data_IF_159553533618
#
_entry.id   IF_159553533618
#
_cell.length_a   1.000
_cell.length_b   1.000
_cell.length_c   1.000
_cell.angle_alpha   90.00
_cell.angle_beta   90.00
_cell.angle_gamma   90.00
#
_symmetry.space_group_name_H-M   'P 1'
#
loop_
_entity.id
_entity.type
_entity.pdbx_description
1 polymer ?
#
# COMPACT_ATOMS: atom_id res chain seq x y z
N UNK A 1 -0.13 -16.10 -7.13
CA UNK A 1 -0.13 -17.78 -7.45
C UNK A 1 0.29 -18.07 -6.48
N UNK A 2 1.42 -17.50 -5.41
CA UNK A 2 1.58 -18.29 -3.94
C UNK A 2 0.70 -18.17 -2.97
N UNK A 3 -0.28 -17.49 -3.13
CA UNK A 3 -1.13 -18.13 -2.22
C UNK A 3 -2.36 -18.82 -2.64
N UNK A 4 -2.72 -19.02 -3.52
CA UNK A 4 -3.52 -19.98 -4.35
C UNK A 4 -2.61 -21.26 -4.28
N UNK A 5 -1.19 -21.79 -4.06
CA UNK A 5 -0.65 -22.91 -4.43
C UNK A 5 -0.01 -23.04 -2.93
N UNK A 6 -0.05 -22.47 -1.71
CA UNK A 6 1.00 -22.62 -0.56
C UNK A 6 -0.39 -22.39 0.72
N UNK A 7 -1.47 -21.57 0.16
CA UNK A 7 -2.43 -21.21 1.28
C UNK A 7 -4.14 -22.17 0.96
N UNK A 8 -3.81 -22.82 -0.54
CA UNK A 8 -5.14 -23.57 -0.45
C UNK A 8 -6.42 -22.39 -1.12
N UNK A 9 -5.82 -20.67 -0.69
CA UNK A 9 -7.11 -19.80 -1.05
C UNK A 9 -7.90 -19.64 -2.30
N UNK A 10 -9.19 -19.40 -2.65
CA UNK A 10 -9.67 -18.86 -3.47
C UNK A 10 -9.26 -18.33 -3.92
N UNK A 11 -9.35 -18.31 -5.76
CA UNK A 11 -8.55 -17.74 -6.77
C UNK A 11 -9.34 -16.22 -6.47
N UNK A 12 -10.55 -15.81 -5.88
CA UNK A 12 -11.60 -14.60 -6.45
C UNK A 12 -10.69 -13.77 -4.86
N UNK A 13 -10.13 -14.42 -4.00
CA UNK A 13 -9.85 -13.63 -2.62
C UNK A 13 -8.31 -13.67 -2.84
N UNK A 14 -7.55 -14.42 -3.65
CA UNK A 14 -6.26 -14.09 -4.15
C UNK A 14 -5.50 -13.05 -4.48
N UNK A 15 -6.75 -12.62 -5.73
CA UNK A 15 -6.75 -12.27 -6.87
C UNK A 15 -6.86 -10.64 -6.17
N UNK A 16 -8.39 -10.92 -5.89
CA UNK A 16 -8.72 -9.37 -4.97
C UNK A 16 -7.88 -8.71 -3.78
N UNK A 17 -7.42 -9.43 -2.93
CA UNK A 17 -6.62 -9.47 -1.70
C UNK A 17 -4.97 -8.63 -2.51
N UNK A 18 -4.64 -9.91 -2.93
CA UNK A 18 -2.95 -9.32 -3.60
C UNK A 18 -2.87 -8.48 -4.74
N UNK A 19 -3.95 -8.08 -5.73
CA UNK A 19 -3.66 -7.26 -6.83
C UNK A 19 -4.66 -6.07 -6.11
N UNK A 20 -5.59 -6.47 -5.67
CA UNK A 20 -6.66 -4.87 -5.78
C UNK A 20 -6.47 -4.15 -4.30
N UNK A 21 -6.19 -4.83 -3.27
CA UNK A 21 -6.13 -4.64 -1.81
C UNK A 21 -4.70 -3.79 -1.53
N UNK A 22 -3.67 -4.95 -1.99
CA UNK A 22 -1.68 -4.31 -2.13
C UNK A 22 -1.91 -3.17 -2.38
N UNK A 23 -2.59 -2.92 -4.15
CA UNK A 23 -2.38 -1.68 -4.75
C UNK A 23 -3.06 -0.19 -4.39
N UNK A 24 -3.88 -0.89 -3.96
CA UNK A 24 -4.92 0.14 -3.01
C UNK A 24 -3.97 1.00 -1.86
N UNK A 25 -3.43 0.01 -0.81
CA UNK A 25 -2.40 0.19 0.10
C UNK A 25 -1.34 0.84 -0.53
N UNK A 26 -0.42 0.38 -1.04
CA UNK A 26 0.72 1.06 -1.44
C UNK A 26 0.81 1.83 -2.20
N UNK A 27 -0.53 2.17 -2.90
CA UNK A 27 -0.50 3.61 -3.16
C UNK A 27 -1.35 4.66 -2.31
N UNK A 28 -1.93 4.02 -1.73
CA UNK A 28 -2.71 5.18 -0.04
C UNK A 28 -1.03 5.37 0.92
N UNK A 29 -0.46 4.93 1.03
CA UNK A 29 1.09 4.63 1.82
C UNK A 29 1.82 5.81 1.08
N UNK A 30 1.81 5.42 -0.35
CA UNK A 30 2.99 6.31 -1.55
C UNK A 30 2.62 7.65 -1.45
N UNK A 31 0.82 8.27 -1.55
CA UNK A 31 0.48 9.38 -1.35
C UNK A 31 0.51 10.10 0.35
N UNK A 32 0.42 9.25 1.41
CA UNK A 32 0.83 9.34 2.47
C UNK A 32 1.40 10.05 2.55
N UNK A 33 2.82 9.71 2.66
CA UNK A 33 3.76 10.56 2.34
C UNK A 33 3.86 12.18 2.00
N UNK A 34 3.65 12.11 0.93
CA UNK A 34 2.54 13.25 0.08
C UNK A 34 1.96 14.43 0.72
N UNK A 35 0.98 13.48 1.76
CA UNK A 35 0.42 14.25 2.61
C UNK A 35 0.77 15.24 3.63
N UNK A 36 1.19 13.33 4.80
CA UNK A 36 1.34 13.73 5.95
C UNK A 36 3.16 14.66 6.06
N UNK A 37 3.97 14.32 5.13
CA UNK A 37 4.98 15.00 5.34
C UNK A 37 4.99 16.32 4.84
N UNK A 38 4.12 16.65 3.91
CA UNK A 38 3.98 18.12 3.88
C UNK A 38 3.31 18.86 4.94
N UNK A 39 2.25 17.56 5.62
CA UNK A 39 1.56 18.55 7.00
C UNK A 39 2.91 18.80 8.32
N UNK A 40 3.27 17.70 8.30
CA UNK A 40 4.28 17.28 9.51
C UNK A 40 5.28 17.44 9.70
N UNK A 41 6.23 17.58 8.13
CA UNK A 41 7.64 17.46 7.75
C UNK A 41 7.87 18.83 8.46
N UNK A 42 8.52 19.03 9.41
CA UNK A 42 9.32 19.92 10.22
C UNK A 42 10.35 20.05 9.17
N UNK A 43 10.60 21.81 8.87
CA UNK A 43 11.84 22.24 7.52
C UNK A 43 12.82 22.54 8.56
N UNK A 44 14.00 21.79 8.43
CA UNK A 44 14.94 22.55 9.89
C UNK A 44 15.95 23.44 8.55
N UNK A 45 15.73 23.83 7.39
CA UNK A 45 16.24 24.41 6.67
C UNK A 45 15.38 25.52 6.06
N UNK A 46 14.57 26.35 6.69
CA UNK A 46 14.17 27.58 6.22
C UNK A 46 14.75 28.70 6.28
N UNK A 47 15.95 28.90 6.50
CA UNK A 47 16.60 30.75 6.04
C UNK A 47 15.36 31.69 5.80
#
# INVERSE_FOLDING_TARGET
MVPVFLWNESWNIAVFGMAIVRYVLNLNFTWSVNSVAHIWGNKPYDT
#
